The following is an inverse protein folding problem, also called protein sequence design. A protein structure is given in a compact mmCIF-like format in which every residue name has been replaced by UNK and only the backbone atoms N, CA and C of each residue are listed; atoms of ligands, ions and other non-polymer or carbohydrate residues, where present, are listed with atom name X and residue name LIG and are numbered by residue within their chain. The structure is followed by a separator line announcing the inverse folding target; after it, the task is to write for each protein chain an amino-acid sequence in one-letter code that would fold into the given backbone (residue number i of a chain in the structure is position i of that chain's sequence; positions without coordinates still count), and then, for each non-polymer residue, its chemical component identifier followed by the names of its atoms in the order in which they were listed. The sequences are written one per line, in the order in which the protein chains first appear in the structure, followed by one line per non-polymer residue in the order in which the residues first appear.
data_IF_209900472662
#
_entry.id   IF_209900472662
#
_cell.length_a   1.000
_cell.length_b   1.000
_cell.length_c   1.000
_cell.angle_alpha   90.00
_cell.angle_beta   90.00
_cell.angle_gamma   90.00
#
_symmetry.space_group_name_H-M   'P 1'
#
loop_
_entity.id
_entity.type
_entity.pdbx_description
1 polymer ?
#
# COMPACT_ATOMS: atom_id res chain seq x y z
N UNK A 1 -20.58 -4.63 22.61
CA UNK A 1 -21.12 -6.28 22.75
C UNK A 1 -20.76 -6.84 21.19
N UNK A 2 -20.21 -8.09 21.29
CA UNK A 2 -19.86 -8.91 20.45
C UNK A 2 -21.37 -9.25 20.01
N UNK A 3 -21.63 -9.17 19.12
CA UNK A 3 -23.20 -9.51 18.58
C UNK A 3 -23.54 -11.18 18.06
N UNK A 4 -24.34 -11.40 19.12
CA UNK A 4 -24.12 -13.27 18.88
C UNK A 4 -23.90 -13.95 17.69
N UNK A 5 -24.87 -13.52 16.63
CA UNK A 5 -24.38 -14.05 15.30
C UNK A 5 -24.61 -12.77 14.46
N UNK A 6 -23.89 -12.30 13.71
CA UNK A 6 -23.92 -11.89 12.36
C UNK A 6 -23.85 -12.46 11.12
N UNK A 7 -24.78 -12.87 10.19
CA UNK A 7 -24.82 -13.74 8.97
C UNK A 7 -24.17 -12.69 8.14
N UNK A 8 -22.97 -12.29 7.98
CA UNK A 8 -21.68 -11.46 6.98
C UNK A 8 -21.96 -12.62 5.21
N UNK A 9 -22.44 -11.87 4.65
CA UNK A 9 -22.14 -12.22 3.38
C UNK A 9 -20.88 -12.84 2.93
N UNK A 10 -20.62 -14.35 2.67
CA UNK A 10 -19.07 -14.72 1.98
C UNK A 10 -19.35 -15.38 0.52
N UNK A 11 -18.65 -15.05 -0.36
CA UNK A 11 -18.61 -15.14 -1.56
C UNK A 11 -17.74 -16.00 -2.24
N UNK A 12 -17.86 -17.36 -2.41
CA UNK A 12 -16.18 -18.01 -3.82
C UNK A 12 -15.62 -17.23 -4.56
N UNK A 13 -14.49 -16.57 -4.70
CA UNK A 13 -13.91 -15.84 -5.51
C UNK A 13 -13.56 -16.60 -6.92
N UNK A 14 -14.68 -16.41 -7.88
CA UNK A 14 -13.96 -16.96 -9.92
C UNK A 14 -13.33 -16.95 -9.82
N UNK A 15 -12.04 -15.32 -9.34
CA UNK A 15 -11.13 -14.92 -10.20
C UNK A 15 -10.57 -13.68 -9.37
N UNK A 16 -9.23 -13.53 -9.13
CA UNK A 16 -8.29 -12.96 -8.30
C UNK A 16 -7.64 -12.10 -8.97
N UNK A 17 -7.64 -10.60 -9.61
CA UNK A 17 -6.75 -10.11 -10.50
C UNK A 17 -5.87 -8.93 -9.86
N UNK A 18 -4.89 -8.95 -9.95
CA UNK A 18 -3.65 -8.00 -9.18
C UNK A 18 -3.34 -7.05 -10.54
N UNK A 19 -4.03 -5.60 -9.81
CA UNK A 19 -3.49 -4.61 -11.11
C UNK A 19 -3.75 -4.45 -12.28
N UNK A 20 -5.38 -4.92 -12.30
CA UNK A 20 -5.83 -5.10 -14.01
C UNK A 20 -5.41 -3.53 -14.82
N UNK A 21 -4.92 -3.56 -16.12
CA UNK A 21 -5.06 -2.92 -17.30
C UNK A 21 -6.37 -1.33 -16.82
N UNK A 22 -6.11 -0.41 -17.65
CA UNK A 22 -6.99 0.75 -17.65
C UNK A 22 -8.61 -0.15 -17.69
N UNK A 23 -8.39 -0.38 -19.10
CA UNK A 23 -9.52 -0.92 -19.73
C UNK A 23 -10.07 -2.04 -19.32
N UNK A 24 -9.57 -3.13 -18.48
CA UNK A 24 -10.03 -3.95 -17.56
C UNK A 24 -10.79 -3.95 -16.70
N UNK A 25 -9.93 -2.92 -15.87
CA UNK A 25 -10.77 -2.05 -14.53
C UNK A 25 -11.83 -1.60 -14.81
N UNK A 26 -12.13 -0.52 -16.06
CA UNK A 26 -13.11 -0.16 -16.16
C UNK A 26 -14.65 -1.69 -16.65
N UNK A 27 -14.16 -2.19 -17.32
CA UNK A 27 -14.83 -3.22 -17.21
C UNK A 27 -15.52 -4.05 -16.24
N UNK A 28 -14.30 -4.62 -15.02
CA UNK A 28 -14.62 -4.91 -13.91
C UNK A 28 -15.65 -3.82 -12.86
N UNK A 29 -15.53 -2.43 -12.95
CA UNK A 29 -16.47 -1.73 -12.00
C UNK A 29 -17.95 -1.69 -13.32
N UNK A 30 -17.89 -2.09 -14.43
CA UNK A 30 -19.24 -1.77 -15.11
C UNK A 30 -19.59 -2.74 -15.19
N UNK A 31 -19.58 -3.89 -15.00
CA UNK A 31 -20.25 -5.20 -13.81
C UNK A 31 -20.89 -5.33 -13.10
N UNK A 32 -20.31 -4.33 -12.16
CA UNK A 32 -20.57 -4.37 -10.54
C UNK A 32 -20.42 -5.69 -9.74
N UNK A 33 -19.79 -6.71 -10.21
CA UNK A 33 -19.53 -8.55 -9.54
C UNK A 33 -17.99 -8.46 -9.12
N UNK A 34 -17.53 -6.98 -9.16
CA UNK A 34 -16.42 -7.77 -8.59
C UNK A 34 -15.88 -6.53 -6.68
N UNK A 35 -14.76 -6.84 -6.18
CA UNK A 35 -14.74 -5.52 -5.24
C UNK A 35 -12.64 -5.63 -5.06
N UNK A 36 -12.72 -4.74 -4.59
CA UNK A 36 -11.26 -4.19 -4.47
C UNK A 36 -10.48 -5.32 -3.32
N UNK A 37 -9.37 -5.96 -3.71
CA UNK A 37 -9.10 -6.26 -2.64
C UNK A 37 -8.47 -5.35 -1.18
N UNK A 38 -8.32 -5.83 -0.43
CA UNK A 38 -8.17 -4.44 0.91
C UNK A 38 -6.75 -4.71 1.21
N UNK A 39 -5.95 -5.56 0.46
CA UNK A 39 -4.60 -6.49 0.84
C UNK A 39 -4.55 -7.06 2.51
N UNK A 40 -5.88 -7.33 3.03
CA UNK A 40 -5.97 -8.39 4.39
C UNK A 40 -6.44 -9.89 3.95
N UNK A 41 -5.83 -10.28 4.97
CA UNK A 41 -5.70 -12.14 4.82
C UNK A 41 -6.09 -12.83 6.15
N UNK A 42 -6.68 -13.61 5.60
CA UNK A 42 -7.10 -14.50 6.83
C UNK A 42 -6.88 -15.87 5.99
N UNK A 43 -5.86 -16.79 6.52
CA UNK A 43 -6.16 -18.46 6.35
C UNK A 43 -5.72 -18.84 7.06
N UNK A 44 -5.93 -20.75 7.51
CA UNK A 44 -5.23 -21.32 7.91
C UNK A 44 -3.40 -21.74 7.67
N UNK A 45 -2.42 -21.97 8.01
CA UNK A 45 -1.64 -22.10 7.96
C UNK A 45 -0.88 -23.11 7.03
N UNK A 46 -1.08 -24.22 7.22
CA UNK A 46 -1.69 -25.34 6.12
C UNK A 46 -2.38 -25.17 4.51
N UNK A 47 -3.11 -24.50 5.27
CA UNK A 47 -3.67 -23.64 3.33
C UNK A 47 -2.84 -22.96 2.88
N UNK A 48 -2.19 -22.24 3.39
CA UNK A 48 -1.36 -21.05 2.47
C UNK A 48 0.01 -21.74 2.53
N UNK A 49 0.78 -22.96 2.69
CA UNK A 49 1.63 -23.37 2.63
C UNK A 49 1.43 -24.26 1.63
N UNK A 50 0.35 -25.22 1.63
CA UNK A 50 -0.37 -25.86 -0.16
C UNK A 50 -0.30 -25.03 -0.92
N UNK A 51 -0.53 -23.71 -1.34
CA UNK A 51 -0.63 -22.75 -2.32
C UNK A 51 0.69 -22.31 -2.74
N UNK A 52 1.58 -22.29 -1.30
CA UNK A 52 2.93 -22.07 -1.77
C UNK A 52 3.55 -22.96 -2.25
N UNK A 53 3.38 -24.23 -1.84
CA UNK A 53 3.78 -25.18 -2.35
C UNK A 53 3.53 -25.28 -3.96
N UNK A 54 2.73 -25.54 -4.35
CA UNK A 54 2.11 -25.82 -5.43
C UNK A 54 2.48 -24.23 -6.46
N UNK A 55 2.68 -23.35 -5.82
CA UNK A 55 2.67 -21.94 -6.88
C UNK A 55 3.99 -21.89 -7.03
N UNK A 56 4.98 -21.85 -5.72
CA UNK A 56 6.21 -20.98 -5.14
C UNK A 56 6.86 -22.33 -4.66
N UNK A 57 7.20 -23.62 -5.20
CA UNK A 57 7.87 -24.75 -5.21
C UNK A 57 9.23 -24.33 -4.05
N UNK A 58 10.02 -22.87 -4.97
CA UNK A 58 11.41 -22.58 -4.63
C UNK A 58 11.05 -22.04 -3.12
N UNK A 59 10.57 -21.38 -2.80
CA UNK A 59 10.03 -20.56 -1.53
C UNK A 59 9.43 -21.94 -0.50
N UNK A 60 8.67 -22.67 -1.15
CA UNK A 60 8.73 -24.13 -0.31
C UNK A 60 9.63 -24.50 0.47
N UNK A 61 10.32 -24.93 -0.56
CA UNK A 61 11.89 -25.41 0.06
C UNK A 61 12.67 -24.75 0.96
N UNK A 62 12.62 -22.96 0.50
CA UNK A 62 13.36 -22.72 1.73
C UNK A 62 12.52 -22.27 3.03
N UNK A 63 11.14 -22.75 3.08
CA UNK A 63 10.93 -22.27 4.34
C UNK A 63 10.80 -24.01 5.43
N UNK A 64 10.93 -24.66 4.46
CA UNK A 64 11.05 -26.16 5.22
C UNK A 64 12.50 -26.16 5.78
N UNK A 65 13.31 -25.33 4.66
CA UNK A 65 14.94 -25.11 5.10
C UNK A 65 14.86 -24.70 6.60
N UNK A 66 14.08 -23.67 6.61
CA UNK A 66 13.94 -22.67 7.84
C UNK A 66 13.81 -23.16 8.88
N UNK A 67 12.62 -23.95 8.74
CA UNK A 67 11.41 -24.64 9.57
C UNK A 67 12.39 -25.66 9.70
N UNK A 68 13.12 -26.39 9.79
CA UNK A 68 14.10 -28.00 9.80
C UNK A 68 15.12 -27.08 11.25
N UNK A 69 15.42 -26.21 11.33
CA UNK A 69 16.21 -25.72 12.12
C UNK A 69 15.98 -25.72 13.74
N UNK A 70 16.16 -26.62 14.43
CA UNK A 70 16.24 -26.72 16.03
C UNK A 70 16.66 -25.67 16.62
N UNK A 71 17.51 -24.85 16.06
CA UNK A 71 17.87 -23.70 17.57
C UNK A 71 17.33 -22.47 16.54
N UNK A 72 17.26 -21.05 17.28
CA UNK A 72 17.10 -19.84 16.57
C UNK A 72 18.55 -19.29 16.16
N UNK A 73 19.65 -19.55 16.80
CA UNK A 73 20.66 -19.32 16.00
C UNK A 73 21.16 -19.95 14.99
N UNK A 74 20.72 -21.30 14.77
CA UNK A 74 20.73 -22.03 13.26
C UNK A 74 19.89 -21.46 12.31
N UNK A 75 17.96 -21.18 12.80
CA UNK A 75 17.50 -20.34 11.63
C UNK A 75 17.76 -19.11 11.02
N UNK A 76 18.51 -18.39 12.05
CA UNK A 76 18.75 -16.95 11.90
C UNK A 76 19.69 -17.02 10.71
N UNK A 77 21.17 -17.57 10.95
CA UNK A 77 21.94 -18.43 9.46
C UNK A 77 21.72 -18.64 8.54
N UNK A 78 20.30 -19.47 8.48
CA UNK A 78 19.86 -20.09 7.32
C UNK A 78 18.94 -18.83 6.86
N UNK A 79 18.19 -18.03 7.34
CA UNK A 79 17.71 -16.93 6.78
C UNK A 79 18.49 -15.92 6.34
N UNK A 80 19.48 -15.43 6.72
CA UNK A 80 20.61 -14.85 6.08
C UNK A 80 21.32 -15.13 4.84
N UNK A 81 21.17 -16.43 5.09
CA UNK A 81 21.78 -17.22 3.71
C UNK A 81 20.90 -17.24 2.64
N UNK A 82 19.47 -17.46 2.82
CA UNK A 82 18.69 -17.72 1.83
C UNK A 82 18.01 -16.30 1.36
N UNK A 83 17.88 -15.32 2.35
CA UNK A 83 16.97 -14.04 1.75
C UNK A 83 17.78 -13.68 0.85
N UNK A 84 18.93 -13.40 1.05
CA UNK A 84 19.53 -12.78 -0.87
C UNK A 84 19.19 -13.38 -1.96
N UNK A 85 18.81 -14.59 -1.63
CA UNK A 85 18.68 -15.57 -3.16
C UNK A 85 17.11 -15.67 -3.19
N UNK A 86 15.88 -15.27 -2.63
CA UNK A 86 15.13 -15.31 -2.59
C UNK A 86 14.28 -14.10 -3.56
N UNK A 87 13.34 -15.05 -4.74
CA UNK A 87 12.60 -13.94 -5.34
C UNK A 87 11.47 -13.22 -4.87
N UNK A 88 11.68 -11.92 -5.42
CA UNK A 88 10.76 -10.67 -4.61
C UNK A 88 9.48 -11.51 -6.06
N UNK A 89 8.43 -11.55 -5.02
CA UNK A 89 7.19 -11.64 -5.21
C UNK A 89 6.15 -11.47 -4.36
N UNK A 90 5.07 -10.43 -4.74
CA UNK A 90 4.03 -10.02 -3.62
C UNK A 90 2.86 -11.56 -3.44
N UNK A 91 2.47 -11.60 -2.53
CA UNK A 91 1.20 -12.98 -2.14
C UNK A 91 0.54 -12.78 -3.29
N UNK A 92 -0.55 -11.31 -4.08
CA UNK A 92 -1.70 -11.59 -4.71
C UNK A 92 -1.16 -11.92 -6.12
N UNK A 93 0.43 -11.71 -6.70
CA UNK A 93 0.79 -12.53 -7.13
C UNK A 93 1.26 -13.62 -7.44
N UNK A 94 2.30 -13.80 -6.36
CA UNK A 94 2.54 -15.33 -6.43
C UNK A 94 1.55 -16.61 -5.80
N UNK A 95 0.66 -15.91 -5.00
CA UNK A 95 -1.00 -16.87 -4.56
C UNK A 95 -1.62 -17.06 -4.81
N UNK A 96 -2.10 -15.70 -4.82
CA UNK A 96 -3.71 -15.05 -5.15
C UNK A 96 -3.99 -15.30 -6.12
N UNK A 97 -3.63 -15.08 -7.54
CA UNK A 97 -4.08 -14.94 -8.91
C UNK A 97 -4.50 -15.88 -9.42
N UNK A 98 -3.64 -17.45 -8.58
CA UNK A 98 -4.17 -18.77 -9.36
C UNK A 98 -4.30 -19.79 -8.14
N UNK A 99 -5.02 -19.63 -6.65
CA UNK A 99 -4.90 -19.67 -6.18
C UNK A 99 -6.85 -20.36 -5.90
N UNK A 100 -6.77 -21.67 -5.74
CA UNK A 100 -7.95 -22.75 -5.59
C UNK A 100 -8.85 -22.59 -4.93
N UNK A 101 -9.24 -22.09 -3.83
CA UNK A 101 -9.91 -21.67 -2.72
C UNK A 101 -9.97 -20.40 -1.91
N UNK A 102 -10.23 -19.44 -2.71
CA UNK A 102 -10.32 -18.55 -2.04
C UNK A 102 -11.85 -18.10 -2.02
N UNK A 103 -11.95 -17.22 -0.95
CA UNK A 103 -13.35 -16.39 -0.40
C UNK A 103 -13.13 -15.08 0.29
N UNK A 104 -14.42 -14.18 -0.25
CA UNK A 104 -14.89 -13.18 -0.15
C UNK A 104 -15.22 -12.59 0.76
N UNK A 105 -15.20 -11.71 2.01
CA UNK A 105 -16.01 -11.18 2.93
C UNK A 105 -15.93 -9.33 2.43
N UNK A 106 -17.23 -9.46 1.34
CA UNK A 106 -17.45 -7.83 1.36
C UNK A 106 -17.46 -7.02 2.55
N UNK A 107 -16.65 -5.68 2.55
CA UNK A 107 -16.33 -5.14 3.46
C UNK A 107 -16.93 -3.75 3.68
N UNK A 108 -18.79 -4.26 2.97
CA UNK A 108 -19.32 -2.95 2.43
C UNK A 108 -19.44 -2.43 3.78
N UNK A 109 -19.93 -0.55 3.78
CA UNK A 109 -20.24 -0.08 4.90
C UNK A 109 -18.99 0.22 5.80
N UNK A 110 -17.86 -0.40 5.43
CA UNK A 110 -16.78 0.21 5.89
C UNK A 110 -16.05 1.08 5.54
N UNK A 111 -15.60 2.20 5.91
CA UNK A 111 -14.75 3.11 5.11
C UNK A 111 -13.12 2.86 5.21
N UNK A 112 -12.74 2.57 4.22
CA UNK A 112 -11.46 1.75 3.84
C UNK A 112 -10.92 2.57 2.83
N UNK A 113 -9.61 2.65 3.01
CA UNK A 113 -8.23 3.34 1.96
C UNK A 113 -6.87 3.01 2.18
N UNK A 114 -6.53 2.48 1.25
CA UNK A 114 -5.42 2.40 1.24
C UNK A 114 -4.56 3.61 1.17
N UNK A 115 -4.07 3.98 1.73
CA UNK A 115 -2.85 5.58 1.91
C UNK A 115 -1.84 4.92 1.54
N UNK A 116 -1.83 4.85 -0.14
CA UNK A 116 -0.68 4.47 -0.54
C UNK A 116 -0.04 5.62 -1.67
N UNK A 117 -0.69 7.00 -1.28
CA UNK A 117 0.01 8.03 -2.13
C UNK A 117 -0.34 9.59 -1.53
N UNK A 118 0.12 10.91 -1.47
CA UNK A 118 -0.22 11.91 -0.83
C UNK A 118 -2.00 12.56 -1.05
N UNK A 119 -2.01 11.97 -2.46
CA UNK A 119 -3.46 12.45 -2.75
C UNK A 119 -4.53 11.97 -1.96
N UNK A 120 -4.11 10.58 -1.94
CA UNK A 120 -5.51 9.70 -0.98
C UNK A 120 -5.48 10.50 0.37
N UNK A 121 -4.53 11.47 0.91
CA UNK A 121 -5.14 12.16 2.14
C UNK A 121 -5.73 13.12 1.93
N UNK A 122 -6.54 13.63 0.62
CA UNK A 122 -7.39 14.67 0.80
C UNK A 122 -8.51 14.08 0.67
N UNK A 123 -8.77 12.76 0.93
CA UNK A 123 -10.50 11.90 1.05
C UNK A 123 -10.59 11.54 2.31
N UNK A 124 -9.51 11.76 2.59
CA UNK A 124 -9.87 11.11 4.81
C UNK A 124 -9.29 12.35 5.52
N UNK A 125 -8.67 13.43 5.11
CA UNK A 125 -8.35 14.53 6.03
C UNK A 125 -9.32 15.44 6.17
N UNK A 126 -9.72 16.44 7.48
CA UNK A 126 -10.48 17.69 7.32
C UNK A 126 -9.50 18.58 6.56
N UNK A 127 -10.09 19.30 5.44
CA UNK A 127 -9.76 20.56 5.00
C UNK A 127 -10.02 21.82 5.51
N UNK A 128 -9.45 22.83 5.46
CA UNK A 128 -10.27 23.91 5.65
C UNK A 128 -11.47 24.79 4.89
N UNK A 129 -11.63 25.68 4.51
CA UNK A 129 -13.19 26.52 3.92
C UNK A 129 -12.51 26.49 2.35
N UNK A 130 -11.23 26.48 2.18
CA UNK A 130 -10.81 26.42 0.91
C UNK A 130 -9.87 24.97 0.51
N UNK A 131 -10.44 24.33 0.95
CA UNK A 131 -10.40 22.75 0.50
C UNK A 131 -8.81 22.86 0.69
N UNK A 132 -7.62 23.16 1.53
CA UNK A 132 -6.32 23.10 2.26
C UNK A 132 -6.25 22.24 3.15
N UNK A 133 -5.32 21.30 3.11
CA UNK A 133 -5.01 20.15 4.27
C UNK A 133 -3.85 20.61 4.86
N UNK A 134 -3.76 21.61 5.86
CA UNK A 134 -2.33 21.36 6.59
C UNK A 134 -2.10 20.43 8.04
N UNK A 135 -1.35 19.72 8.06
CA UNK A 135 -0.85 18.19 8.54
C UNK A 135 0.03 19.07 9.79
N UNK A 136 1.03 19.53 10.06
CA UNK A 136 1.89 20.09 10.73
C UNK A 136 2.98 21.36 10.18
N UNK A 137 3.00 22.00 10.74
CA UNK A 137 3.87 23.02 10.80
C UNK A 137 2.93 24.73 10.39
N UNK A 138 4.07 25.24 10.48
CA UNK A 138 3.32 27.18 9.91
C UNK A 138 2.91 27.08 8.66
N UNK A 139 2.11 27.08 8.29
CA UNK A 139 1.56 27.73 6.86
C UNK A 139 0.36 29.15 6.44
N UNK A 140 1.28 29.68 5.89
CA UNK A 140 0.29 31.05 5.40
C UNK A 140 -0.39 30.60 3.96
N UNK A 141 -1.53 30.82 3.58
CA UNK A 141 -2.20 30.74 2.45
C UNK A 141 -2.46 32.32 1.98
N UNK A 142 -2.68 32.28 0.87
CA UNK A 142 -3.12 33.56 0.11
C UNK A 142 -3.43 32.83 -1.05
N UNK A 143 -4.89 32.93 -1.60
CA UNK A 143 -5.57 32.54 -2.91
C UNK A 143 -4.99 31.20 -2.82
N UNK A 144 -5.11 30.15 -2.18
CA UNK A 144 -4.40 28.87 -2.40
C UNK A 144 -5.60 28.00 -1.99
N UNK A 145 -5.83 26.89 -2.72
CA UNK A 145 -6.99 25.78 -2.95
C UNK A 145 -6.55 24.77 -2.74
N UNK A 146 -7.26 23.34 -2.71
CA UNK A 146 -6.91 21.97 -2.41
C UNK A 146 -5.59 21.71 -2.55
N UNK A 147 -4.93 22.31 -1.27
CA UNK A 147 -3.62 22.17 -1.60
C UNK A 147 -3.08 21.22 -0.27
N UNK A 148 -1.92 20.35 -0.05
CA UNK A 148 -1.81 19.57 1.04
C UNK A 148 -0.44 20.31 1.36
N UNK A 149 -0.27 20.80 3.02
CA UNK A 149 1.44 21.18 3.64
C UNK A 149 1.52 20.51 4.66
N UNK A 150 2.62 19.74 4.32
CA UNK A 150 2.84 19.34 5.93
C UNK A 150 4.39 19.62 5.93
N UNK A 151 4.50 20.03 7.30
CA UNK A 151 6.44 20.70 7.62
C UNK A 151 6.42 19.67 9.01
N UNK A 152 7.13 18.58 9.06
CA UNK A 152 7.36 17.87 9.88
C UNK A 152 8.11 18.44 11.55
N UNK A 153 9.20 19.31 11.52
CA UNK A 153 9.96 19.95 12.48
C UNK A 153 9.30 21.25 12.72
N UNK A 154 8.51 22.32 12.50
CA UNK A 154 7.82 23.47 13.03
C UNK A 154 9.17 24.25 12.95
N UNK A 155 9.92 24.01 12.29
CA UNK A 155 11.14 24.68 11.65
C UNK A 155 11.33 26.19 10.78
N UNK A 156 10.25 25.46 9.70
CA UNK A 156 10.15 26.50 8.79
C UNK A 156 8.38 27.30 8.93
N UNK A 157 8.42 28.06 8.32
CA UNK A 157 7.06 28.51 7.47
C UNK A 157 6.95 28.31 6.18
N UNK A 158 5.98 27.52 5.90
CA UNK A 158 5.20 27.51 4.28
C UNK A 158 4.59 29.09 3.80
N UNK A 159 4.55 29.23 3.00
CA UNK A 159 3.68 30.43 2.42
C UNK A 159 3.54 29.83 0.98
N UNK A 160 2.86 29.60 0.61
CA UNK A 160 1.59 29.50 -1.00
C UNK A 160 0.73 30.94 -1.50
N UNK A 161 1.16 31.23 -2.47
CA UNK A 161 0.78 32.33 -3.15
C UNK A 161 -0.24 32.18 -4.57
N UNK A 162 -1.79 31.67 -4.59
CA UNK A 162 -2.06 31.89 -6.04
C UNK A 162 -1.79 30.40 -6.62
N UNK A 163 -2.05 29.50 -5.87
CA UNK A 163 -1.62 28.47 -6.19
C UNK A 163 -2.66 27.09 -5.60
N UNK A 164 -3.26 26.37 -6.57
CA UNK A 164 -3.95 25.23 -6.50
C UNK A 164 -3.19 23.86 -6.59
N UNK A 165 -4.23 22.57 -6.00
CA UNK A 165 -3.63 21.80 -6.03
C UNK A 165 -2.65 21.30 -5.89
N UNK A 166 -1.49 21.74 -5.01
CA UNK A 166 -0.39 20.86 -4.91
C UNK A 166 -0.19 20.11 -3.56
N UNK A 167 1.10 19.63 -3.51
CA UNK A 167 1.68 18.69 -1.75
C UNK A 167 2.82 19.57 -1.90
N UNK A 168 2.67 20.23 -0.21
CA UNK A 168 4.39 20.79 -0.14
C UNK A 168 4.69 20.02 0.83
N UNK A 169 5.83 19.09 1.33
CA UNK A 169 6.37 17.80 2.03
C UNK A 169 7.59 18.36 2.31
N UNK A 170 7.97 18.97 3.57
CA UNK A 170 9.22 19.27 4.38
C UNK A 170 9.06 18.30 5.19
N UNK A 171 10.42 17.25 4.97
CA UNK A 171 11.16 16.53 6.02
C UNK A 171 12.33 17.22 7.24
N UNK A 172 12.96 18.57 6.29
CA UNK A 172 14.02 19.28 7.02
C UNK A 172 14.83 19.61 6.19
N UNK A 173 15.34 17.87 5.72
CA UNK A 173 16.53 17.39 4.69
C UNK A 173 15.80 17.11 2.99
N UNK A 174 14.40 16.71 3.25
CA UNK A 174 14.06 16.88 1.83
C UNK A 174 12.54 17.86 1.67
N UNK A 175 12.37 18.46 0.64
CA UNK A 175 11.34 19.18 0.26
C UNK A 175 10.85 18.88 -0.98
N UNK A 176 9.54 18.04 -1.19
CA UNK A 176 8.68 17.74 -2.48
C UNK A 176 7.57 18.41 -2.40
N UNK A 177 7.11 19.49 -3.50
CA UNK A 177 6.56 20.05 -4.28
C UNK A 177 5.95 19.31 -5.27
N UNK A 178 4.58 19.19 -5.11
CA UNK A 178 3.95 18.56 -6.75
C UNK A 178 2.68 18.81 -6.78
N UNK A 179 2.07 18.94 -7.88
CA UNK A 179 0.70 18.58 -8.10
C UNK A 179 0.04 17.82 -7.85
N UNK A 180 -1.10 17.60 -7.64
CA UNK A 180 -1.99 16.36 -6.71
C UNK A 180 -2.20 14.96 -7.65
N UNK A 181 -2.29 15.43 -8.72
CA UNK A 181 -2.37 14.31 -9.81
C UNK A 181 -1.16 13.78 -10.15
N UNK A 182 0.01 13.79 -10.12
CA UNK A 182 1.52 13.65 -10.10
C UNK A 182 1.93 12.83 -8.68
N UNK A 183 1.41 12.72 -7.41
CA UNK A 183 1.69 12.42 -6.65
C UNK A 183 2.06 11.18 -6.61
N UNK A 184 1.57 10.04 -7.29
CA UNK A 184 2.13 9.10 -7.49
C UNK A 184 3.57 8.46 -7.67
N UNK A 185 4.27 10.01 -9.28
CA UNK A 185 5.05 9.95 -9.61
C UNK A 185 6.45 9.61 -8.02
N UNK A 186 6.33 10.17 -7.39
CA UNK A 186 7.40 9.90 -5.93
C UNK A 186 7.85 8.45 -6.07
N UNK A 187 6.98 7.65 -6.35
CA UNK A 187 7.56 6.62 -6.76
C UNK A 187 9.01 6.24 -6.86
N UNK A 188 8.39 7.13 -8.36
CA UNK A 188 9.80 6.72 -9.84
C UNK A 188 10.89 8.10 -9.06
N UNK A 189 11.06 8.81 -8.72
CA UNK A 189 12.04 9.88 -8.33
C UNK A 189 12.65 9.37 -6.92
N UNK A 190 11.90 8.53 -6.17
CA UNK A 190 12.47 7.71 -4.91
C UNK A 190 13.57 6.34 -5.94
N UNK A 191 13.18 5.85 -7.07
CA UNK A 191 14.13 4.58 -7.00
C UNK A 191 14.92 5.45 -8.41
N UNK A 192 14.91 6.74 -8.87
CA UNK A 192 16.00 7.50 -9.45
C UNK A 192 17.06 7.88 -8.25
N UNK A 193 16.79 8.03 -7.20
CA UNK A 193 17.55 8.43 -5.93
C UNK A 193 18.15 7.36 -5.72
N UNK A 194 17.73 6.17 -5.56
CA UNK A 194 18.59 5.13 -5.29
C UNK A 194 19.54 4.11 -5.91
N UNK A 195 19.42 5.12 -7.66
CA UNK A 195 20.00 4.39 -8.54
C UNK A 195 21.34 5.63 -8.67
N UNK A 196 21.07 6.51 -7.82
CA UNK A 196 22.31 7.95 -7.51
C UNK A 196 23.16 8.13 -6.72
N UNK A 197 24.13 8.96 -6.20
CA UNK A 197 24.97 8.55 -5.13
C UNK A 197 23.70 10.21 -3.73
N UNK A 198 22.61 9.21 -4.06
CA UNK A 198 21.82 10.05 -3.18
C UNK A 198 20.73 9.35 -2.24
N UNK A 199 20.91 8.33 -2.03
CA UNK A 199 20.30 7.40 -1.40
C UNK A 199 20.29 8.19 0.05
N UNK A 200 20.61 9.00 0.47
CA UNK A 200 20.43 9.55 2.01
C UNK A 200 19.04 10.26 2.26
N UNK A 201 18.51 10.42 1.10
CA UNK A 201 17.68 11.56 0.59
C UNK A 201 16.08 10.80 0.23
N UNK A 202 15.85 9.31 1.14
CA UNK A 202 15.42 8.26 0.51
C UNK A 202 14.40 8.12 2.15
#
# INVERSE_FOLDING_TARGET
AIPERVIYPVYRVSKFKEKPSETQARTMISTGDHSWNSGMFVWRADSILAEVGRQLPKLKKTLEEVAAAQTSARREEIVQRVWPELETVTVDYGVMENADKVAVLPAGGLEWSDVGSWDSLFDVLLSDKDGNIVLAGNHIAEDTHHSLVYEKRGERLIVTIGVDDLIVVDTGDVLLVCHKDHAQKVRKVVDDLKNSERESYI
#
